data_IF_300987051806
#
_entry.id   IF_300987051806
#
_cell.length_a   1.000
_cell.length_b   1.000
_cell.length_c   1.000
_cell.angle_alpha   90.00
_cell.angle_beta   90.00
_cell.angle_gamma   90.00
#
_symmetry.space_group_name_H-M   'P 1'
#
loop_
_entity.id
_entity.type
_entity.pdbx_description
1 polymer ?
#
# COMPACT_ATOMS: atom_id res chain seq x y z
N UNK A 1 -11.29 3.66 -2.37
CA UNK A 1 -10.10 3.77 -2.30
C UNK A 1 -9.55 4.78 -1.09
N UNK A 2 -9.81 5.95 -1.49
CA UNK A 2 -9.79 6.76 -0.43
C UNK A 2 -9.78 6.76 0.82
N UNK A 3 -11.29 6.32 0.97
CA UNK A 3 -11.30 5.37 2.64
C UNK A 3 -10.60 4.63 3.47
N UNK A 4 -9.94 3.80 2.25
CA UNK A 4 -9.18 2.50 2.79
C UNK A 4 -7.79 3.22 3.36
N UNK A 5 -7.67 3.69 2.52
CA UNK A 5 -6.21 5.00 2.82
C UNK A 5 -6.54 5.20 4.24
N UNK A 6 -7.02 5.99 4.04
CA UNK A 6 -7.86 6.80 5.44
C UNK A 6 -7.53 5.82 6.81
N UNK A 7 -8.65 5.39 6.07
CA UNK A 7 -8.71 3.83 7.70
C UNK A 7 -7.33 3.20 7.52
N UNK A 8 -6.29 3.32 7.29
CA UNK A 8 -5.19 2.24 7.39
C UNK A 8 -4.08 3.52 7.75
N UNK A 9 -4.49 4.24 7.81
CA UNK A 9 -3.68 5.93 8.65
C UNK A 9 -4.14 6.00 9.97
N UNK A 10 -5.68 5.79 9.94
CA UNK A 10 -6.21 6.22 11.15
C UNK A 10 -5.62 4.78 12.10
N UNK A 11 -5.50 3.88 11.75
CA UNK A 11 -5.69 2.01 12.41
C UNK A 11 -4.96 1.85 11.96
N UNK A 12 -3.85 0.83 12.58
CA UNK A 12 -2.57 0.18 11.54
C UNK A 12 -2.75 -1.05 11.31
N UNK A 13 -2.77 -1.74 10.62
CA UNK A 13 -2.64 -2.94 10.16
C UNK A 13 -2.56 -3.96 10.99
N UNK A 14 -1.56 -3.70 11.88
CA UNK A 14 -1.32 -4.82 13.36
C UNK A 14 -2.26 -4.71 14.41
N UNK A 15 -3.27 -3.29 13.89
CA UNK A 15 -4.54 -3.46 15.18
C UNK A 15 -5.78 -3.82 14.23
N UNK A 16 -5.34 -4.54 12.82
CA UNK A 16 -6.82 -4.99 12.45
C UNK A 16 -7.33 -6.29 13.10
N UNK A 17 -8.92 -6.03 13.71
CA UNK A 17 -9.28 -6.86 14.83
C UNK A 17 -10.72 -6.93 14.27
N UNK A 18 -11.10 -6.33 12.39
CA UNK A 18 -12.15 -6.65 12.20
C UNK A 18 -12.36 -8.14 11.52
N UNK A 19 -13.83 -8.26 11.40
CA UNK A 19 -13.78 -9.45 10.72
C UNK A 19 -14.62 -9.01 9.15
N UNK A 20 -15.18 -8.07 8.95
CA UNK A 20 -15.39 -7.76 7.80
C UNK A 20 -14.80 -5.85 7.55
N UNK A 21 -13.98 -5.91 6.03
CA UNK A 21 -13.86 -4.41 6.11
C UNK A 21 -14.66 -3.22 5.88
N UNK A 22 -16.39 -3.65 5.91
CA UNK A 22 -17.61 -2.83 5.71
C UNK A 22 -16.65 -2.10 7.39
N UNK A 23 -16.95 -3.27 8.61
CA UNK A 23 -16.92 -2.40 9.84
C UNK A 23 -15.37 -1.64 10.29
N UNK A 24 -14.23 -2.24 9.32
CA UNK A 24 -13.16 -1.15 9.29
C UNK A 24 -13.56 0.19 8.82
N UNK A 25 -13.96 0.47 7.58
CA UNK A 25 -14.45 1.80 7.13
C UNK A 25 -15.08 2.57 8.08
N UNK A 26 -16.29 1.95 8.31
CA UNK A 26 -17.20 2.26 9.13
C UNK A 26 -16.32 3.21 10.41
N UNK A 27 -15.47 2.54 11.15
CA UNK A 27 -15.09 3.26 12.31
C UNK A 27 -14.13 3.84 11.89
N UNK A 28 -13.55 4.33 10.77
CA UNK A 28 -12.53 4.99 10.12
C UNK A 28 -13.42 6.34 9.80
N UNK A 29 -14.57 6.11 9.16
CA UNK A 29 -15.75 6.96 9.33
C UNK A 29 -16.10 7.98 10.96
N UNK A 30 -16.58 7.27 11.27
CA UNK A 30 -16.51 7.96 12.86
C UNK A 30 -15.28 8.78 13.77
N UNK A 31 -14.14 8.48 13.11
CA UNK A 31 -12.94 9.13 13.19
C UNK A 31 -12.99 9.92 13.03
N UNK A 32 -13.11 10.18 11.63
CA UNK A 32 -13.00 11.35 10.46
C UNK A 32 -13.90 12.41 10.70
N UNK A 33 -15.13 11.93 11.27
CA UNK A 33 -16.20 12.60 12.03
C UNK A 33 -15.35 13.65 12.98
N UNK A 34 -14.74 13.45 13.20
CA UNK A 34 -14.27 14.03 15.08
C UNK A 34 -12.85 14.71 14.24
N UNK A 35 -12.54 14.73 13.47
CA UNK A 35 -11.21 15.82 12.94
C UNK A 35 -11.71 17.05 12.17
N UNK A 36 -10.65 17.59 12.20
CA UNK A 36 -10.95 19.51 11.76
C UNK A 36 -10.54 19.71 10.59
N UNK A 37 -10.83 20.72 10.01
CA UNK A 37 -10.45 21.03 8.70
C UNK A 37 -8.74 20.52 8.28
N UNK A 38 -7.56 20.97 9.68
CA UNK A 38 -6.08 20.65 9.05
C UNK A 38 -5.84 19.81 9.30
N UNK A 39 -6.41 18.82 10.18
CA UNK A 39 -5.91 17.18 9.97
C UNK A 39 -6.72 16.56 8.70
N UNK A 40 -7.92 16.71 8.08
CA UNK A 40 -8.47 16.84 6.93
C UNK A 40 -7.49 16.83 6.10
N UNK A 41 -6.67 18.07 5.80
CA UNK A 41 -6.29 18.53 4.59
C UNK A 41 -5.04 18.01 4.80
N UNK A 42 -4.69 17.58 5.87
CA UNK A 42 -3.02 16.84 6.04
C UNK A 42 -3.76 15.56 5.17
N UNK A 43 -4.55 14.52 5.88
CA UNK A 43 -4.79 13.18 5.14
C UNK A 43 -5.06 13.55 3.42
N UNK A 44 -5.56 14.49 3.05
CA UNK A 44 -5.81 14.60 1.88
C UNK A 44 -4.16 14.92 1.30
N UNK A 45 -3.57 15.80 1.50
CA UNK A 45 -2.23 16.20 0.98
C UNK A 45 -1.25 15.01 1.11
N UNK A 46 -1.24 13.89 2.16
CA UNK A 46 -0.55 12.83 2.28
C UNK A 46 -0.89 12.05 1.28
N UNK A 47 -2.45 11.31 1.08
CA UNK A 47 -2.40 10.64 -0.36
C UNK A 47 -1.96 11.27 -1.74
N UNK A 48 -2.32 12.90 -1.90
CA UNK A 48 -1.97 13.27 -3.07
C UNK A 48 -0.23 13.05 -3.21
N UNK A 49 1.11 13.43 -2.40
CA UNK A 49 1.74 13.46 -1.91
C UNK A 49 2.44 12.16 -2.44
N UNK A 50 1.94 10.77 -1.78
CA UNK A 50 2.06 9.48 -1.49
C UNK A 50 1.77 8.77 -3.14
N UNK A 51 0.77 9.35 -4.03
CA UNK A 51 0.60 9.29 -5.34
C UNK A 51 1.18 9.54 -6.63
N UNK A 52 1.90 10.63 -6.16
CA UNK A 52 2.84 11.35 -6.51
C UNK A 52 4.44 10.58 -6.70
N UNK A 53 4.56 10.19 -5.48
CA UNK A 53 5.61 9.90 -5.23
C UNK A 53 5.54 8.11 -5.68
N UNK A 54 4.30 7.30 -5.53
CA UNK A 54 4.38 6.16 -6.65
C UNK A 54 4.52 6.00 -7.83
N UNK A 55 4.44 7.41 -8.70
CA UNK A 55 4.79 7.38 -9.71
C UNK A 55 5.98 7.43 -10.30
N UNK A 56 6.63 8.19 -9.24
CA UNK A 56 8.66 8.36 -9.49
C UNK A 56 8.76 7.19 -8.94
N UNK A 57 8.65 6.46 -8.51
CA UNK A 57 8.97 5.20 -8.22
C UNK A 57 8.54 4.22 -9.01
N UNK A 58 7.37 3.53 -9.32
CA UNK A 58 6.34 3.09 -10.27
C UNK A 58 6.77 2.79 -11.96
N UNK A 59 7.18 3.78 -12.16
CA UNK A 59 6.76 4.85 -13.35
C UNK A 59 5.37 5.32 -13.24
N UNK A 60 4.80 5.64 -14.53
CA UNK A 60 3.47 6.29 -15.18
C UNK A 60 3.20 5.23 -15.51
N UNK A 61 1.22 5.21 -15.33
CA UNK A 61 0.44 4.61 -15.87
C UNK A 61 0.60 3.23 -15.17
N UNK A 62 1.24 2.70 -13.61
CA UNK A 62 1.25 1.67 -13.03
C UNK A 62 0.18 1.26 -12.77
N UNK A 63 -1.27 2.28 -12.78
CA UNK A 63 -2.00 1.98 -12.01
C UNK A 63 -2.82 1.46 -10.89
N UNK A 64 -2.35 0.63 -9.82
CA UNK A 64 -1.72 -0.50 -8.99
C UNK A 64 -1.85 -1.91 -9.28
N UNK A 65 -1.72 -1.97 -10.42
CA UNK A 65 -2.20 -3.32 -11.41
C UNK A 65 -0.94 -3.99 -10.98
N UNK A 66 -1.20 -5.64 -11.08
CA UNK A 66 0.08 -6.72 -11.32
C UNK A 66 0.40 -6.41 -12.85
N UNK A 67 -0.09 -5.85 -13.78
CA UNK A 67 0.54 -5.49 -15.11
C UNK A 67 1.95 -4.84 -14.95
N UNK A 68 2.19 -4.23 -14.01
CA UNK A 68 3.47 -3.74 -13.59
C UNK A 68 4.43 -4.88 -13.92
N UNK A 69 4.73 -6.08 -13.01
CA UNK A 69 5.06 -7.29 -13.11
C UNK A 69 5.33 -8.11 -14.11
N UNK A 70 4.24 -7.70 -14.64
CA UNK A 70 4.00 -8.57 -16.21
C UNK A 70 2.76 -8.45 -17.53
N UNK A 71 3.70 -8.05 -18.19
CA UNK A 71 2.60 -7.31 -19.44
C UNK A 71 1.41 -8.18 -19.58
N UNK A 72 1.17 -9.61 -19.55
CA UNK A 72 0.26 -10.62 -19.50
C UNK A 72 -1.09 -10.49 -18.86
N UNK A 73 -0.66 -9.73 -17.77
CA UNK A 73 -1.85 -9.85 -16.96
C UNK A 73 -2.28 -8.03 -16.82
N UNK A 74 -3.52 -8.10 -16.44
CA UNK A 74 -4.65 -7.20 -16.30
C UNK A 74 -4.03 -6.22 -15.78
N UNK A 75 -4.46 -5.27 -16.87
CA UNK A 75 -4.51 -3.44 -16.16
C UNK A 75 -5.23 -3.15 -15.38
N UNK A 76 -6.39 -4.08 -15.28
CA UNK A 76 -6.97 -3.51 -13.77
C UNK A 76 -6.59 -3.04 -12.60
N UNK A 77 -7.24 -2.02 -11.89
CA UNK A 77 -6.82 -1.52 -10.79
C UNK A 77 -7.18 -2.79 -9.35
N UNK A 78 -6.13 -2.92 -8.96
CA UNK A 78 -5.60 -4.30 -8.04
C UNK A 78 -6.01 -3.12 -6.43
N UNK A 79 -7.12 -3.38 -5.99
CA UNK A 79 -7.44 -2.50 -4.52
C UNK A 79 -6.28 -2.83 -3.65
N UNK A 80 -6.13 -4.40 -3.35
CA UNK A 80 -5.39 -4.80 -2.78
C UNK A 80 -3.72 -3.87 -2.89
N UNK A 81 -3.29 -4.46 -3.66
CA UNK A 81 -1.96 -3.00 -4.18
C UNK A 81 -1.87 -1.54 -4.02
N UNK A 82 -3.00 -1.08 -4.27
CA UNK A 82 -3.42 0.22 -4.01
C UNK A 82 -3.49 0.42 -2.61
N UNK A 83 -3.97 -0.21 -1.85
CA UNK A 83 -3.86 -0.40 -0.40
C UNK A 83 -2.50 -0.34 0.42
N UNK A 84 -1.87 -1.47 -0.17
CA UNK A 84 -0.16 -1.51 0.40
C UNK A 84 0.94 -0.83 0.09
N UNK A 85 0.48 -0.43 -1.30
CA UNK A 85 1.49 0.54 -1.93
C UNK A 85 1.65 1.90 -1.54
N UNK A 86 0.24 2.48 -1.18
CA UNK A 86 -0.35 3.87 -0.60
C UNK A 86 0.18 3.98 0.79
N UNK A 87 -0.08 3.15 1.75
CA UNK A 87 -0.17 3.22 2.68
C UNK A 87 1.72 3.03 3.07
N UNK A 88 2.02 2.17 2.81
CA UNK A 88 3.23 1.86 3.22
C UNK A 88 4.47 2.58 2.32
N UNK A 89 4.30 3.73 1.29
CA UNK A 89 4.58 4.02 0.57
C UNK A 89 4.58 5.96 1.58
N UNK A 90 3.24 5.90 2.01
CA UNK A 90 3.01 7.00 2.88
C UNK A 90 4.08 7.36 4.00
N UNK A 91 4.52 6.21 4.96
CA UNK A 91 5.08 5.81 5.93
C UNK A 91 6.89 6.09 5.88
N UNK A 92 7.31 5.87 5.05
CA UNK A 92 8.78 5.86 4.36
C UNK A 92 9.45 7.84 4.71
N UNK A 93 9.92 7.83 5.96
CA UNK A 93 10.57 8.79 6.03
C UNK A 93 11.82 9.39 5.38
N UNK A 94 12.36 8.47 4.79
CA UNK A 94 13.73 9.41 4.27
C UNK A 94 13.27 9.04 2.91
N UNK A 95 12.64 9.64 2.15
CA UNK A 95 12.04 9.68 0.43
C UNK A 95 12.98 9.88 -0.61
N UNK A 96 14.29 10.70 -0.20
CA UNK A 96 14.85 11.08 -1.16
C UNK A 96 15.98 9.52 -1.08
N UNK A 97 16.40 8.98 -0.14
CA UNK A 97 16.98 7.43 -0.18
C UNK A 97 16.50 6.89 -0.84
N UNK A 98 14.95 6.19 -0.47
CA UNK A 98 14.25 5.03 -0.83
C UNK A 98 14.24 5.63 -3.07
N UNK A 99 14.08 6.99 -2.85
CA UNK A 99 14.41 7.24 -4.76
C UNK A 99 15.60 7.04 -5.20
N UNK A 100 16.89 7.19 -4.28
CA UNK A 100 18.06 7.01 -4.82
C UNK A 100 18.12 5.27 -5.22
N UNK A 101 17.64 4.81 -4.12
CA UNK A 101 17.72 3.34 -4.28
C UNK A 101 16.25 2.25 -5.06
N UNK A 102 15.51 3.05 -5.73
CA UNK A 102 14.21 2.67 -6.53
C UNK A 102 14.40 1.84 -7.15
N UNK A 103 15.37 1.16 -8.17
CA UNK A 103 15.91 0.30 -8.83
C UNK A 103 16.11 -1.28 -8.09
N UNK A 104 16.17 -0.83 -6.98
CA UNK A 104 16.57 -2.58 -5.71
C UNK A 104 15.19 -2.57 -5.81
N UNK A 105 14.46 -1.78 -5.20
CA UNK A 105 12.89 -1.92 -4.40
C UNK A 105 12.07 -2.02 -5.67
N UNK A 106 12.46 -1.36 -6.93
CA UNK A 106 11.54 -2.03 -8.11
C UNK A 106 12.20 -3.84 -8.42
N UNK A 107 13.28 -4.17 -8.65
CA UNK A 107 13.59 -5.33 -9.07
C UNK A 107 13.28 -6.70 -7.84
N UNK A 108 13.31 -6.20 -6.56
CA UNK A 108 12.29 -7.38 -5.69
C UNK A 108 10.84 -7.36 -5.42
N UNK A 109 10.82 -6.07 -6.05
CA UNK A 109 9.17 -5.82 -6.15
C UNK A 109 8.11 -6.68 -7.01
N UNK A 110 8.76 -6.56 -7.92
CA UNK A 110 8.41 -7.37 -9.70
C UNK A 110 8.60 -8.60 -9.43
N UNK A 111 9.91 -8.90 -8.87
CA UNK A 111 9.90 -10.40 -8.44
C UNK A 111 8.98 -11.08 -7.85
N UNK A 112 8.24 -10.58 -6.28
CA UNK A 112 7.56 -10.44 -5.85
C UNK A 112 6.05 -10.78 -6.33
N UNK A 113 5.76 -9.74 -7.48
CA UNK A 113 4.75 -10.05 -8.31
C UNK A 113 4.42 -10.76 -8.96
N UNK A 114 5.56 -11.37 -10.10
CA UNK A 114 5.83 -12.66 -10.77
C UNK A 114 5.74 -13.68 -10.19
N UNK A 115 5.97 -14.23 -8.65
CA UNK A 115 5.88 -15.39 -8.19
C UNK A 115 4.28 -15.54 -7.76
N UNK A 116 3.77 -16.43 -8.74
CA UNK A 116 2.42 -16.95 -8.65
C UNK A 116 1.71 -17.58 -7.13
N UNK A 117 2.99 -18.59 -6.72
CA UNK A 117 2.76 -19.20 -5.55
C UNK A 117 3.25 -18.13 -4.10
N UNK A 118 3.54 -16.98 -4.29
CA UNK A 118 3.94 -16.20 -2.96
C UNK A 118 3.04 -16.12 -2.31
N UNK A 119 3.18 -15.67 -1.16
CA UNK A 119 2.34 -15.05 -0.17
C UNK A 119 1.64 -14.00 -0.53
N UNK A 120 2.88 -12.98 -0.68
CA UNK A 120 2.05 -11.74 -1.29
C UNK A 120 0.93 -11.75 -2.34
N UNK A 121 1.34 -12.70 -3.23
CA UNK A 121 0.13 -12.78 -4.97
C UNK A 121 -1.30 -13.21 -4.13
N UNK A 122 -1.17 -14.21 -3.12
CA UNK A 122 -1.92 -14.68 -2.46
C UNK A 122 -2.93 -13.77 -1.83
N UNK A 123 -2.41 -13.25 -1.08
CA UNK A 123 -2.21 -11.61 -0.36
C UNK A 123 -3.17 -10.33 -0.44
N UNK A 124 -2.80 -10.44 -2.17
CA UNK A 124 -3.06 -9.46 -3.36
C UNK A 124 -4.93 -9.98 -4.36
N UNK A 125 -4.84 -11.24 -4.46
CA UNK A 125 -5.57 -12.22 -5.23
C UNK A 125 -6.91 -12.55 -4.68
N UNK A 126 -6.78 -13.37 -3.39
CA UNK A 126 -7.59 -14.08 -2.54
C UNK A 126 -7.81 -13.89 -1.04
N UNK A 127 -9.57 -14.00 -1.00
CA UNK A 127 -9.91 -13.51 0.46
C UNK A 127 -9.14 -11.92 0.61
N UNK A 128 -8.43 -11.29 -0.17
CA UNK A 128 -7.76 -9.93 0.37
C UNK A 128 -8.27 -8.93 1.86
N UNK A 129 -9.91 -9.05 2.01
CA UNK A 129 -10.64 -8.33 3.24
C UNK A 129 -10.01 -9.08 4.29
N UNK A 130 -9.66 -10.18 5.01
CA UNK A 130 -9.50 -10.99 5.43
C UNK A 130 -7.68 -10.88 6.56
N UNK A 131 -8.43 -10.65 7.30
CA UNK A 131 -6.86 -10.60 8.53
C UNK A 131 -5.74 -10.64 8.24
N UNK A 132 -5.68 -12.30 8.21
CA UNK A 132 -4.35 -12.75 7.56
C UNK A 132 -3.78 -12.09 6.10
N UNK A 133 -4.69 -11.83 5.10
CA UNK A 133 -4.38 -11.42 3.56
C UNK A 133 -3.90 -10.15 3.44
N UNK A 134 -4.34 -9.24 4.97
CA UNK A 134 -3.96 -8.26 5.41
C UNK A 134 -2.51 -8.38 5.59
N UNK A 135 -2.34 -8.74 7.26
CA UNK A 135 -0.90 -8.58 8.12
C UNK A 135 -0.12 -9.53 6.85
N UNK A 136 -0.46 -10.47 5.95
CA UNK A 136 0.72 -10.76 5.24
C UNK A 136 1.28 -9.80 4.46
N UNK A 137 0.25 -9.27 3.51
CA UNK A 137 1.15 -8.14 2.66
C UNK A 137 1.39 -6.96 3.12
N UNK A 138 0.90 -6.54 4.15
CA UNK A 138 1.46 -5.22 4.90
C UNK A 138 3.24 -5.53 5.64
N UNK A 139 3.12 -6.39 6.13
CA UNK A 139 4.53 -7.05 6.84
C UNK A 139 5.70 -7.40 5.44
N UNK A 140 4.90 -8.02 4.15
CA UNK A 140 6.03 -8.28 3.33
C UNK A 140 6.18 -6.86 2.93
N UNK A 141 5.91 -6.13 2.08
CA UNK A 141 5.80 -4.67 1.76
C UNK A 141 6.74 -4.09 2.81
N UNK A 142 6.71 -4.12 3.99
CA UNK A 142 7.50 -2.96 5.00
C UNK A 142 8.56 -3.73 5.05
N UNK A 143 8.70 -4.57 5.00
CA UNK A 143 10.41 -5.66 5.35
C UNK A 143 10.92 -5.42 3.83
N UNK A 144 10.42 -5.62 3.04
CA UNK A 144 11.17 -5.01 1.29
C UNK A 144 11.48 -3.61 1.68
N UNK A 145 10.67 -2.57 1.88
CA UNK A 145 10.53 -0.94 1.61
C UNK A 145 12.14 -1.20 2.77
N UNK A 146 12.23 -1.67 4.44
CA UNK A 146 13.16 -1.34 5.24
C UNK A 146 14.91 -2.03 4.65
N UNK A 147 14.12 -3.16 3.91
CA UNK A 147 15.36 -4.05 3.31
C UNK A 147 16.16 -2.80 2.50
N UNK A 148 15.03 -2.09 1.41
CA UNK A 148 15.62 -1.29 0.65
C UNK A 148 16.67 -0.12 1.10
N UNK A 149 16.19 0.44 2.23
CA UNK A 149 16.50 1.51 3.42
C UNK A 149 18.00 1.17 3.90
N UNK A 150 17.84 0.01 4.66
CA UNK A 150 19.09 -0.57 5.34
C UNK A 150 20.19 -0.89 4.44
N UNK A 151 20.37 -1.58 2.79
CA UNK A 151 20.79 -2.60 2.67
C UNK A 151 22.29 -1.26 2.43
N UNK A 152 23.55 -1.75 2.39
CA UNK A 152 24.46 -0.28 2.38
C UNK A 152 24.94 -0.91 1.27
#
# INVERSE_FOLDING_TARGET
MVLRFIAFKLTSYKDFNFNFMGDFLDEAMEKLDKKNDEELKELKDELIGTLEFSEKILGNNHRFSRFIGNNTKTKTLNRSLFDVITVCFSEIKNKEKFKERKEIFLTKFLALLKDERSDFTKAITEGTSGKSAIESRFEIMDDLINEVLDET
#
